data_IF_710234040736
#
_entry.id   IF_710234040736
#
_cell.length_a   1.000
_cell.length_b   1.000
_cell.length_c   1.000
_cell.angle_alpha   90.00
_cell.angle_beta   90.00
_cell.angle_gamma   90.00
#
_symmetry.space_group_name_H-M   'P 1'
#
loop_
_entity.id
_entity.type
_entity.pdbx_description
1 polymer ?
#
# COMPACT_ATOMS: atom_id res chain seq x y z
N UNK A 1 -27.65 92.46 -23.82
CA UNK A 1 -26.75 91.39 -22.49
C UNK A 1 -26.89 89.97 -23.50
N UNK A 2 -25.66 89.87 -23.63
CA UNK A 2 -25.40 89.03 -24.96
C UNK A 2 -25.00 87.81 -24.40
N UNK A 3 -24.96 86.71 -25.80
CA UNK A 3 -23.93 85.79 -25.71
C UNK A 3 -24.81 84.70 -24.90
N UNK A 4 -24.24 83.35 -25.19
CA UNK A 4 -23.83 82.89 -26.77
C UNK A 4 -23.74 81.23 -27.31
N UNK A 5 -23.14 80.68 -28.53
CA UNK A 5 -23.71 80.01 -29.13
C UNK A 5 -23.39 78.07 -28.39
N UNK A 6 -24.45 77.65 -29.31
CA UNK A 6 -23.65 76.23 -29.68
C UNK A 6 -23.23 74.85 -28.76
N UNK A 7 -23.77 73.82 -29.03
CA UNK A 7 -23.18 72.43 -28.20
C UNK A 7 -24.16 71.60 -28.81
N UNK A 8 -23.88 70.85 -30.39
CA UNK A 8 -24.17 69.82 -30.43
C UNK A 8 -23.50 68.35 -30.01
N UNK A 9 -24.06 67.93 -29.60
CA UNK A 9 -23.37 66.17 -29.46
C UNK A 9 -24.02 65.34 -28.81
N UNK A 10 -24.32 63.93 -28.89
CA UNK A 10 -23.73 62.83 -30.25
C UNK A 10 -23.89 61.65 -29.49
N UNK A 11 -24.72 60.82 -30.09
CA UNK A 11 -24.74 59.62 -29.09
C UNK A 11 -24.14 58.37 -29.44
N UNK A 12 -23.02 58.21 -28.66
CA UNK A 12 -21.84 57.27 -29.25
C UNK A 12 -22.08 56.02 -27.83
N UNK A 13 -22.66 55.02 -28.72
CA UNK A 13 -22.91 54.05 -28.32
C UNK A 13 -21.42 53.48 -28.04
N UNK A 14 -20.89 53.58 -26.67
CA UNK A 14 -19.87 52.76 -26.73
C UNK A 14 -20.03 51.38 -26.26
N UNK A 15 -18.90 50.73 -27.31
CA UNK A 15 -18.79 49.16 -26.99
C UNK A 15 -17.72 48.97 -26.34
N UNK A 16 -18.22 48.45 -25.44
CA UNK A 16 -17.27 48.05 -24.10
C UNK A 16 -15.88 46.89 -24.71
N UNK A 17 -15.43 47.69 -24.80
CA UNK A 17 -13.83 46.81 -25.02
C UNK A 17 -13.15 45.97 -23.70
N UNK A 18 -14.22 46.43 -22.99
CA UNK A 18 -13.73 45.81 -21.45
C UNK A 18 -13.99 44.43 -21.82
N UNK A 19 -14.85 43.73 -21.89
CA UNK A 19 -15.60 42.40 -22.45
C UNK A 19 -14.39 41.69 -23.25
N UNK A 20 -13.56 41.97 -24.16
CA UNK A 20 -12.81 40.97 -24.87
C UNK A 20 -11.25 41.72 -24.69
N UNK A 21 -10.81 42.10 -24.07
CA UNK A 21 -9.35 42.35 -22.60
C UNK A 21 -9.44 40.80 -21.59
N UNK A 22 -10.42 41.02 -21.21
CA UNK A 22 -10.56 40.05 -19.79
C UNK A 22 -10.70 38.34 -20.58
N UNK A 23 -11.33 38.29 -21.29
CA UNK A 23 -10.89 36.79 -21.79
C UNK A 23 -9.77 36.37 -23.03
N UNK A 24 -9.07 37.72 -23.64
CA UNK A 24 -7.93 36.94 -23.88
C UNK A 24 -6.75 36.26 -22.82
N UNK A 25 -7.06 36.57 -21.20
CA UNK A 25 -5.56 36.22 -20.77
C UNK A 25 -5.92 34.48 -20.07
N UNK A 26 -6.75 33.79 -20.24
CA UNK A 26 -7.49 32.61 -20.06
C UNK A 26 -6.75 31.52 -21.06
N UNK A 27 -6.10 32.31 -21.92
CA UNK A 27 -5.69 31.41 -23.43
C UNK A 27 -3.90 30.96 -22.78
N UNK A 28 -3.29 31.52 -22.28
CA UNK A 28 -1.64 31.17 -21.69
C UNK A 28 -2.11 30.41 -20.25
N UNK A 29 -2.85 28.92 -20.59
CA UNK A 29 -2.05 27.78 -19.94
C UNK A 29 -0.16 27.56 -19.77
N UNK A 30 -0.28 28.51 -18.47
CA UNK A 30 1.49 29.43 -18.60
C UNK A 30 2.22 27.61 -18.81
N UNK A 31 3.47 27.75 -18.92
CA UNK A 31 3.74 26.13 -19.50
C UNK A 31 4.91 25.45 -18.28
N UNK A 32 4.78 26.50 -17.21
CA UNK A 32 5.09 26.16 -16.02
C UNK A 32 3.75 25.43 -15.33
N UNK A 33 2.88 25.56 -15.40
CA UNK A 33 1.43 24.99 -14.64
C UNK A 33 1.28 23.13 -15.42
N UNK A 34 1.16 22.92 -17.34
CA UNK A 34 1.72 22.17 -17.59
C UNK A 34 2.59 21.31 -16.85
N UNK A 35 4.01 21.82 -16.95
CA UNK A 35 4.84 21.14 -16.46
C UNK A 35 5.35 20.63 -14.89
N UNK A 36 4.20 21.75 -14.26
CA UNK A 36 3.62 21.00 -12.46
C UNK A 36 3.13 19.87 -13.02
N UNK A 37 1.98 19.60 -13.58
CA UNK A 37 1.38 18.10 -13.53
C UNK A 37 1.91 16.86 -14.56
N UNK A 38 2.82 17.30 -14.99
CA UNK A 38 3.87 15.95 -15.85
C UNK A 38 5.19 15.81 -15.26
N UNK A 39 5.30 16.58 -14.27
CA UNK A 39 7.03 16.62 -13.52
C UNK A 39 6.86 15.23 -12.87
N UNK A 40 5.51 14.61 -11.89
CA UNK A 40 5.56 13.65 -11.19
C UNK A 40 5.72 12.22 -12.12
N UNK A 41 4.97 12.56 -13.04
CA UNK A 41 5.12 11.44 -13.64
C UNK A 41 6.82 10.80 -14.36
N UNK A 42 7.51 12.16 -15.09
CA UNK A 42 8.94 12.13 -15.57
C UNK A 42 9.85 12.00 -14.44
N UNK A 43 9.40 11.77 -12.93
CA UNK A 43 10.44 11.71 -12.07
C UNK A 43 10.16 10.19 -11.15
N UNK A 44 9.12 9.23 -11.69
CA UNK A 44 8.26 8.12 -11.54
C UNK A 44 9.43 7.65 -12.31
N UNK A 45 9.37 7.90 -13.89
CA UNK A 45 10.26 7.53 -15.17
C UNK A 45 11.45 7.32 -14.80
N UNK A 46 12.21 8.41 -14.01
CA UNK A 46 13.39 8.02 -13.70
C UNK A 46 13.90 7.58 -12.49
N UNK A 47 12.80 7.21 -11.69
CA UNK A 47 12.95 6.17 -10.01
C UNK A 47 12.87 4.74 -10.87
N UNK A 48 11.96 4.65 -11.74
CA UNK A 48 11.34 3.35 -12.04
C UNK A 48 13.33 2.58 -13.24
N UNK A 49 13.86 3.89 -14.41
CA UNK A 49 14.83 4.00 -14.44
C UNK A 49 16.00 3.25 -13.45
N UNK A 50 16.38 4.47 -12.76
CA UNK A 50 17.67 3.99 -11.73
C UNK A 50 17.60 2.75 -11.38
N UNK A 51 16.46 2.05 -10.83
CA UNK A 51 16.14 0.73 -10.75
C UNK A 51 16.30 -0.31 -11.19
N UNK A 52 16.13 -0.07 -12.27
CA UNK A 52 16.00 -1.14 -13.64
C UNK A 52 17.50 -1.06 -13.94
N UNK A 53 18.35 0.12 -13.76
CA UNK A 53 19.42 -0.14 -13.64
C UNK A 53 20.72 0.07 -12.69
N UNK A 54 20.48 -0.14 -11.60
CA UNK A 54 21.14 -0.09 -10.41
C UNK A 54 20.35 -0.96 -9.15
N UNK A 55 19.24 -0.90 -8.89
CA UNK A 55 18.82 -1.61 -7.87
C UNK A 55 18.68 -3.55 -8.28
N UNK A 56 18.91 -4.04 -9.24
CA UNK A 56 19.06 -5.15 -9.36
C UNK A 56 20.89 -6.14 -9.10
N UNK A 57 21.43 -5.09 -8.76
CA UNK A 57 22.96 -5.36 -9.04
C UNK A 57 23.66 -6.84 -7.67
N UNK A 58 23.00 -7.61 -8.38
CA UNK A 58 23.44 -9.24 -8.03
C UNK A 58 23.42 -10.13 -7.19
N UNK A 59 21.83 -10.52 -7.50
CA UNK A 59 20.95 -11.36 -6.45
C UNK A 59 20.14 -12.40 -7.36
N UNK A 60 20.34 -13.07 -7.76
CA UNK A 60 19.57 -14.45 -7.89
C UNK A 60 18.54 -14.14 -8.82
N UNK A 61 17.61 -15.75 -9.49
CA UNK A 61 16.72 -15.45 -10.58
C UNK A 61 15.79 -16.81 -9.91
N UNK A 62 14.57 -16.78 -9.35
CA UNK A 62 13.63 -18.16 -9.62
C UNK A 62 11.82 -17.55 -9.94
N UNK A 63 11.46 -18.59 -9.46
CA UNK A 63 9.82 -18.11 -9.58
C UNK A 63 9.11 -19.81 -8.93
N UNK A 64 7.61 -19.28 -9.02
CA UNK A 64 6.66 -20.38 -9.05
C UNK A 64 6.28 -20.76 -7.67
N UNK A 65 4.97 -21.07 -7.10
CA UNK A 65 3.80 -20.66 -6.65
C UNK A 65 2.72 -21.41 -5.26
N UNK A 66 2.05 -21.43 -4.91
CA UNK A 66 1.93 -21.55 -3.21
C UNK A 66 1.35 -23.02 -2.80
N UNK A 67 1.14 -23.07 -1.53
CA UNK A 67 1.05 -24.57 -0.62
C UNK A 67 0.10 -24.63 0.57
N UNK A 68 -0.74 -25.57 0.76
CA UNK A 68 -1.27 -25.55 1.89
C UNK A 68 -1.36 -27.09 2.11
N UNK A 69 -1.36 -27.74 3.67
CA UNK A 69 -1.85 -27.72 4.95
C UNK A 69 -1.04 -29.22 5.46
N UNK A 70 -0.45 -28.94 6.74
CA UNK A 70 -0.55 -27.96 7.89
C UNK A 70 0.04 -27.03 7.51
N UNK A 71 -0.16 -26.13 8.50
CA UNK A 71 0.83 -24.86 8.72
C UNK A 71 2.08 -24.80 8.89
N UNK A 72 2.88 -25.40 8.19
CA UNK A 72 4.50 -24.72 8.45
C UNK A 72 4.00 -23.62 8.34
N UNK A 73 4.30 -22.50 9.10
CA UNK A 73 4.26 -21.25 8.76
C UNK A 73 5.31 -20.82 8.28
N UNK A 74 6.66 -21.67 8.22
CA UNK A 74 8.15 -20.92 7.39
C UNK A 74 9.06 -22.67 7.88
N UNK A 75 9.74 -22.80 6.68
CA UNK A 75 11.13 -23.27 6.87
C UNK A 75 12.02 -22.46 6.45
N UNK A 76 13.13 -22.70 7.04
CA UNK A 76 14.22 -22.02 7.27
C UNK A 76 15.63 -22.94 7.35
N UNK A 77 16.49 -22.35 6.26
CA UNK A 77 17.26 -23.35 6.22
C UNK A 77 18.86 -22.36 7.04
N UNK A 78 19.54 -23.06 7.80
CA UNK A 78 20.88 -22.82 8.32
C UNK A 78 21.57 -23.73 7.88
N UNK A 79 23.18 -23.72 7.72
CA UNK A 79 24.10 -24.44 7.25
C UNK A 79 24.03 -25.89 8.02
N UNK A 80 23.63 -27.08 7.95
CA UNK A 80 23.70 -28.42 7.87
C UNK A 80 22.09 -28.20 9.07
N UNK A 81 21.18 -27.71 8.64
CA UNK A 81 19.79 -27.20 9.50
C UNK A 81 18.84 -26.72 8.33
N UNK A 82 17.61 -28.01 8.63
CA UNK A 82 16.50 -27.29 8.36
C UNK A 82 15.04 -27.47 9.33
N UNK A 83 15.44 -26.25 9.82
CA UNK A 83 13.92 -25.53 11.16
C UNK A 83 12.53 -25.47 10.13
N UNK A 84 11.78 -26.11 11.00
CA UNK A 84 10.45 -25.52 10.46
C UNK A 84 9.49 -25.53 11.48
N UNK A 85 8.90 -24.16 11.23
CA UNK A 85 8.41 -23.25 12.14
C UNK A 85 6.67 -24.34 12.19
N UNK A 86 5.87 -24.25 13.32
CA UNK A 86 4.96 -25.01 12.99
C UNK A 86 3.47 -24.61 13.88
N UNK A 87 2.57 -24.46 14.16
CA UNK A 87 1.59 -24.10 14.70
C UNK A 87 0.01 -25.11 15.00
N UNK A 88 -0.53 -25.33 15.89
CA UNK A 88 -0.73 -26.10 16.19
C UNK A 88 -2.40 -25.11 15.71
N UNK A 89 -3.37 -25.55 14.48
CA UNK A 89 -4.19 -25.01 14.36
C UNK A 89 -5.30 -26.18 14.23
N UNK A 90 -5.45 -27.20 15.11
CA UNK A 90 -6.16 -28.32 15.47
C UNK A 90 -6.66 -27.50 16.87
N UNK A 91 -8.13 -28.70 17.21
CA UNK A 91 -9.25 -28.69 18.36
C UNK A 91 -7.91 -28.94 19.34
N UNK A 92 -7.01 -30.37 18.99
CA UNK A 92 -6.23 -31.00 20.21
C UNK A 92 -5.03 -31.08 20.26
N UNK A 93 -4.23 -31.37 21.15
CA UNK A 93 -2.72 -31.48 21.12
C UNK A 93 -2.46 -32.39 20.21
N UNK A 94 -0.85 -31.87 19.48
CA UNK A 94 -0.05 -32.62 18.64
C UNK A 94 0.60 -33.14 18.84
N UNK A 95 1.01 -34.16 19.07
CA UNK A 95 2.33 -34.31 19.22
C UNK A 95 3.45 -35.32 17.89
N UNK A 96 4.32 -34.75 17.87
CA UNK A 96 5.01 -34.99 16.22
C UNK A 96 6.13 -35.95 16.69
N UNK A 97 6.40 -37.11 16.13
CA UNK A 97 6.42 -38.45 16.11
C UNK A 97 8.02 -38.75 15.74
N UNK A 98 7.73 -38.56 14.15
CA UNK A 98 8.92 -38.69 13.20
C UNK A 98 8.89 -37.38 12.21
N UNK A 99 10.07 -37.24 11.74
CA UNK A 99 10.27 -36.43 10.55
C UNK A 99 10.88 -37.21 9.32
N UNK A 100 10.42 -37.04 8.16
CA UNK A 100 11.47 -37.80 7.35
C UNK A 100 11.42 -36.54 5.96
N UNK A 101 12.81 -36.36 5.16
CA UNK A 101 13.31 -35.25 4.34
C UNK A 101 13.54 -36.52 2.99
N UNK A 102 13.38 -36.00 1.87
CA UNK A 102 13.33 -36.53 0.80
C UNK A 102 12.84 -38.29 0.98
N UNK A 103 11.59 -38.26 1.58
CA UNK A 103 11.26 -39.69 1.67
C UNK A 103 11.95 -40.24 2.99
N UNK A 104 13.58 -40.07 2.99
CA UNK A 104 13.96 -40.41 4.41
C UNK A 104 13.70 -39.95 5.83
N UNK A 105 13.30 -41.08 7.07
CA UNK A 105 13.31 -40.69 8.27
C UNK A 105 14.87 -40.09 8.84
N UNK A 106 14.59 -38.90 9.79
CA UNK A 106 15.78 -38.22 10.15
C UNK A 106 15.48 -37.98 11.63
N UNK A 107 17.00 -37.68 12.45
CA UNK A 107 16.64 -37.55 13.35
C UNK A 107 15.85 -35.62 13.57
N UNK A 108 15.77 -35.65 14.55
CA UNK A 108 15.26 -34.29 14.76
C UNK A 108 15.07 -33.69 16.70
N UNK A 109 14.72 -32.29 16.71
CA UNK A 109 15.05 -32.05 17.76
C UNK A 109 13.29 -30.66 18.09
N UNK A 110 12.59 -30.49 18.79
CA UNK A 110 11.52 -29.97 18.75
C UNK A 110 11.58 -29.34 20.21
N UNK A 111 11.58 -27.78 19.89
CA UNK A 111 11.52 -26.77 20.98
C UNK A 111 9.62 -26.08 20.77
N UNK A 112 9.22 -25.32 21.77
CA UNK A 112 10.37 -26.11 23.47
C UNK A 112 9.44 -27.34 24.01
N UNK A 113 8.67 -27.98 22.90
CA UNK A 113 8.38 -29.36 23.34
C UNK A 113 7.36 -30.08 22.28
N UNK A 114 7.73 -31.39 21.94
CA UNK A 114 7.17 -32.60 21.01
C UNK A 114 5.34 -32.42 20.77
N UNK A 115 5.34 -31.77 22.19
CA UNK A 115 3.46 -32.21 22.43
C UNK A 115 3.39 -30.64 22.08
N UNK A 116 2.67 -30.37 21.41
CA UNK A 116 1.98 -28.95 20.26
C UNK A 116 0.39 -28.74 21.03
N UNK A 117 0.40 -27.67 22.27
CA UNK A 117 -0.83 -27.56 22.53
C UNK A 117 -1.56 -26.68 21.45
N UNK A 118 -3.08 -26.82 21.40
CA UNK A 118 -3.90 -26.11 20.75
C UNK A 118 -3.63 -24.64 20.51
N UNK A 119 -3.33 -23.87 19.57
CA UNK A 119 -2.72 -22.20 19.33
C UNK A 119 -1.16 -22.05 19.38
N UNK A 120 -0.60 -23.74 19.98
CA UNK A 120 1.47 -23.55 20.41
C UNK A 120 1.89 -23.43 19.07
N UNK A 121 2.58 -22.99 19.33
CA UNK A 121 4.01 -22.65 18.55
C UNK A 121 5.01 -24.03 18.71
N UNK A 122 5.94 -24.30 18.06
CA UNK A 122 6.70 -24.84 18.03
C UNK A 122 7.89 -24.87 16.97
N UNK A 123 9.22 -25.06 16.53
CA UNK A 123 10.24 -25.24 16.04
C UNK A 123 10.75 -26.73 16.06
N UNK A 124 10.86 -27.47 15.00
CA UNK A 124 10.79 -28.82 14.44
C UNK A 124 12.83 -28.72 13.85
N UNK A 125 13.88 -28.72 14.70
CA UNK A 125 15.14 -28.52 13.67
C UNK A 125 15.74 -30.05 13.66
N UNK A 126 15.76 -30.06 12.18
CA UNK A 126 16.41 -31.34 11.46
C UNK A 126 17.97 -31.02 10.68
N UNK A 127 19.16 -31.78 11.42
CA UNK A 127 20.25 -31.58 11.27
C UNK A 127 20.73 -32.33 10.12
N UNK A 128 19.90 -32.04 8.80
CA UNK A 128 20.36 -32.26 6.92
C UNK A 128 21.40 -31.36 6.35
N UNK A 129 21.91 -32.13 5.83
CA UNK A 129 22.85 -31.55 5.05
C UNK A 129 22.35 -31.22 3.71
N UNK A 130 21.43 -30.41 3.78
CA UNK A 130 20.96 -29.65 2.61
C UNK A 130 21.67 -28.84 1.45
N UNK A 131 21.78 -28.90 0.58
CA UNK A 131 22.18 -28.55 -1.21
C UNK A 131 21.58 -26.95 -1.48
N UNK A 132 22.11 -26.08 -1.72
CA UNK A 132 21.53 -25.08 -2.45
C UNK A 132 21.28 -24.82 -3.74
N UNK A 133 20.29 -24.47 -3.91
CA UNK A 133 19.38 -24.70 -5.56
C UNK A 133 18.94 -26.20 -5.18
N UNK A 134 18.74 -26.95 -4.23
CA UNK A 134 18.20 -28.28 -4.40
C UNK A 134 16.49 -28.23 -3.94
N UNK A 135 15.48 -28.94 -4.33
CA UNK A 135 14.34 -29.28 -3.79
C UNK A 135 14.40 -30.30 -2.66
N UNK A 136 13.67 -29.92 -1.94
CA UNK A 136 13.63 -30.82 -0.84
C UNK A 136 11.85 -30.98 -0.13
N UNK A 137 11.50 -32.28 0.26
CA UNK A 137 10.33 -32.60 0.57
C UNK A 137 10.57 -32.81 1.95
N UNK A 138 10.23 -31.95 3.19
CA UNK A 138 9.86 -32.49 4.72
C UNK A 138 8.53 -32.95 4.86
N UNK A 139 8.24 -33.83 5.52
CA UNK A 139 7.22 -34.54 6.02
C UNK A 139 6.95 -34.33 7.58
N UNK A 140 6.18 -34.27 8.40
CA UNK A 140 5.92 -34.07 9.56
C UNK A 140 5.14 -35.25 10.10
N UNK A 141 5.50 -36.05 11.23
CA UNK A 141 4.41 -37.46 11.07
C UNK A 141 3.83 -37.33 12.70
N UNK A 142 2.79 -37.30 13.02
CA UNK A 142 2.11 -37.17 14.67
C UNK A 142 2.27 -38.75 14.92
N UNK A 143 2.49 -38.76 16.57
CA UNK A 143 2.06 -40.15 17.46
C UNK A 143 0.47 -40.39 16.81
N UNK A 144 -0.63 -40.07 16.52
CA UNK A 144 -2.05 -40.57 15.87
C UNK A 144 -1.88 -40.93 14.56
N UNK A 145 -0.56 -41.20 13.52
CA UNK A 145 -0.12 -41.15 12.49
C UNK A 145 -0.76 -40.29 11.56
N UNK A 146 -0.99 -39.18 11.34
CA UNK A 146 -1.45 -37.63 10.47
C UNK A 146 -0.14 -37.20 10.14
N UNK A 147 -0.16 -37.10 8.75
CA UNK A 147 1.28 -36.71 8.16
C UNK A 147 0.92 -35.22 7.49
N UNK A 148 1.91 -34.25 7.19
CA UNK A 148 2.00 -33.25 7.49
C UNK A 148 2.96 -32.68 6.43
N UNK A 149 3.13 -32.33 5.44
CA UNK A 149 3.80 -32.21 4.11
C UNK A 149 3.80 -30.62 3.50
N UNK A 150 5.52 -30.21 3.62
CA UNK A 150 6.09 -29.11 3.18
C UNK A 150 7.10 -29.31 2.41
N UNK A 151 6.77 -28.61 0.79
CA UNK A 151 7.98 -28.42 -0.33
C UNK A 151 8.72 -27.70 0.06
N UNK A 152 10.13 -28.07 0.47
CA UNK A 152 11.05 -26.18 -0.55
C UNK A 152 11.59 -26.73 -2.02
N UNK A 153 10.72 -25.77 -2.83
CA UNK A 153 11.39 -26.12 -4.21
C UNK A 153 12.66 -25.94 -4.47
N UNK A 154 13.35 -25.14 -4.20
CA UNK A 154 14.28 -24.32 -3.74
C UNK A 154 15.08 -23.93 -2.40
N UNK A 155 16.04 -24.75 -1.73
CA UNK A 155 16.33 -24.77 -0.74
C UNK A 155 17.72 -23.78 -1.12
N UNK A 156 17.76 -22.51 0.71
CA UNK A 156 18.66 -21.20 -0.10
C UNK A 156 18.86 -21.11 1.33
N UNK A 157 19.88 -20.03 1.66
CA UNK A 157 19.94 -19.86 3.33
C UNK A 157 19.68 -18.83 3.38
N UNK A 158 18.76 -19.58 4.81
CA UNK A 158 17.57 -17.95 5.16
C UNK A 158 18.67 -17.04 5.68
N UNK A 159 18.20 -15.90 5.41
CA UNK A 159 19.22 -14.63 5.62
C UNK A 159 19.27 -14.35 7.07
N UNK A 160 20.57 -14.30 8.04
CA UNK A 160 20.53 -14.14 8.70
C UNK A 160 20.28 -12.88 9.11
N UNK A 161 20.13 -11.62 10.08
CA UNK A 161 19.82 -10.65 10.47
C UNK A 161 21.44 -9.76 10.68
N UNK A 162 21.32 -9.41 9.51
CA UNK A 162 22.83 -8.71 9.13
C UNK A 162 23.10 -7.23 8.73
N UNK A 163 23.65 -6.03 8.75
CA UNK A 163 23.68 -4.97 8.42
C UNK A 163 23.38 -4.66 6.86
N UNK A 164 23.91 -5.45 6.01
CA UNK A 164 23.71 -5.98 4.54
C UNK A 164 22.22 -6.01 4.23
N UNK A 165 21.92 -7.23 5.00
CA UNK A 165 20.40 -7.56 4.63
C UNK A 165 19.19 -6.32 5.15
N UNK A 166 19.62 -5.25 6.07
CA UNK A 166 18.67 -4.29 6.96
C UNK A 166 18.82 -3.47 6.07
N UNK A 167 20.50 -3.38 5.01
CA UNK A 167 19.93 -2.22 4.47
C UNK A 167 19.38 -2.36 3.02
N UNK A 168 19.09 -3.77 2.44
CA UNK A 168 18.80 -3.96 1.12
C UNK A 168 17.25 -3.73 1.19
N UNK A 169 16.97 -4.33 1.91
CA UNK A 169 15.16 -4.11 2.48
C UNK A 169 15.06 -2.92 3.18
N UNK A 170 15.89 -2.14 3.34
CA UNK A 170 15.12 -0.95 3.86
C UNK A 170 15.17 0.30 2.26
N UNK A 171 16.35 -0.76 1.45
CA UNK A 171 16.16 0.35 0.51
C UNK A 171 14.87 0.11 -0.91
N UNK A 172 14.81 -0.99 -0.60
CA UNK A 172 13.75 -2.20 -1.62
C UNK A 172 12.76 -1.07 -0.90
N UNK A 173 12.20 -1.66 0.27
CA UNK A 173 11.04 -0.47 0.84
C UNK A 173 10.78 1.23 0.83
N UNK A 174 12.47 1.52 0.61
CA UNK A 174 12.42 3.48 0.38
C UNK A 174 11.90 3.21 -1.19
N UNK A 175 12.41 2.48 -1.96
CA UNK A 175 12.06 2.59 -3.26
C UNK A 175 10.76 2.02 -3.62
N UNK A 176 10.17 1.29 -2.80
CA UNK A 176 8.41 1.08 -3.01
C UNK A 176 7.47 1.82 -2.55
N UNK A 177 8.07 2.16 -0.64
CA UNK A 177 6.90 3.12 -0.01
C UNK A 177 7.47 4.93 -0.45
N UNK A 178 8.42 4.96 -0.04
CA UNK A 178 8.90 6.21 0.41
C UNK A 178 9.22 7.15 -0.57
N UNK A 179 10.09 6.32 -2.11
CA UNK A 179 10.01 7.40 -3.31
C UNK A 179 8.66 7.66 -4.18
N UNK A 180 7.81 6.34 -4.54
CA UNK A 180 6.42 7.22 -5.17
C UNK A 180 5.71 7.82 -4.25
N UNK A 181 5.14 7.80 -2.96
CA UNK A 181 4.64 8.54 -2.36
C UNK A 181 4.65 9.98 -2.75
N UNK A 182 6.20 9.99 -2.18
CA UNK A 182 6.75 11.48 -2.13
C UNK A 182 6.72 12.20 -3.34
N UNK A 183 6.73 11.79 -4.54
CA UNK A 183 6.75 11.65 -6.07
C UNK A 183 5.09 12.31 -6.24
N UNK A 184 4.44 11.28 -5.84
CA UNK A 184 2.76 11.91 -6.10
C UNK A 184 2.65 13.20 -5.06
N UNK A 185 2.98 13.47 -3.63
CA UNK A 185 2.89 14.71 -3.14
C UNK A 185 3.28 15.93 -4.24
N UNK A 186 4.13 15.85 -4.75
CA UNK A 186 4.80 16.79 -6.02
C UNK A 186 3.13 17.55 -7.08
N UNK A 187 2.45 16.81 -7.29
CA UNK A 187 1.24 17.19 -7.68
C UNK A 187 0.63 18.28 -6.59
N UNK A 188 0.74 18.32 -5.43
CA UNK A 188 0.43 19.50 -4.84
C UNK A 188 0.39 20.56 -5.00
N UNK A 189 1.35 21.18 -5.80
CA UNK A 189 1.50 22.75 -6.03
C UNK A 189 0.87 23.08 -7.30
N UNK A 190 0.47 21.48 -8.14
CA UNK A 190 -0.52 22.07 -9.20
C UNK A 190 -1.77 21.74 -8.88
N UNK A 191 -2.46 21.04 -7.97
CA UNK A 191 -3.42 20.66 -7.11
C UNK A 191 -4.11 22.30 -6.92
N UNK A 192 -3.56 23.17 -6.33
CA UNK A 192 -3.92 24.11 -5.62
C UNK A 192 -4.11 25.36 -6.77
N UNK A 193 -3.62 24.89 -7.91
CA UNK A 193 -4.14 25.93 -8.95
C UNK A 193 -5.08 25.86 -9.90
N UNK A 194 -5.64 24.45 -9.75
CA UNK A 194 -7.18 24.34 -10.39
C UNK A 194 -8.14 25.01 -9.86
N UNK A 195 -9.62 25.39 -10.40
CA UNK A 195 -10.61 25.58 -10.28
C UNK A 195 -11.22 24.68 -9.18
N UNK A 196 -12.45 24.95 -8.29
CA UNK A 196 -12.96 24.03 -7.58
C UNK A 196 -13.81 22.65 -8.10
N UNK A 197 -14.43 23.18 -9.29
CA UNK A 197 -14.70 21.81 -10.69
C UNK A 197 -13.71 20.81 -11.09
N UNK A 198 -12.36 21.06 -10.96
CA UNK A 198 -11.01 20.06 -11.33
C UNK A 198 -10.75 19.87 -10.03
N UNK A 199 -11.14 20.76 -9.12
CA UNK A 199 -10.43 20.40 -7.46
C UNK A 199 -11.19 18.53 -7.35
N UNK A 200 -13.07 19.23 -7.51
CA UNK A 200 -13.52 17.98 -6.78
C UNK A 200 -13.10 16.89 -8.01
N UNK A 201 -13.09 16.85 -9.13
CA UNK A 201 -12.85 15.91 -10.32
C UNK A 201 -11.76 15.16 -9.83
N UNK A 202 -10.52 15.88 -9.40
CA UNK A 202 -9.48 15.03 -8.73
C UNK A 202 -9.12 14.59 -7.01
N UNK A 203 -10.45 15.13 -6.44
CA UNK A 203 -11.04 14.24 -5.43
C UNK A 203 -11.53 13.04 -5.76
N UNK A 204 -12.50 13.02 -7.04
CA UNK A 204 -13.50 11.68 -7.28
C UNK A 204 -12.70 10.58 -7.39
N UNK A 205 -11.05 10.90 -8.78
CA UNK A 205 -10.60 10.07 -8.79
C UNK A 205 -9.33 9.83 -7.41
N UNK A 206 -9.57 10.35 -6.59
CA UNK A 206 -9.15 9.87 -5.07
C UNK A 206 -9.62 8.82 -4.96
N UNK A 207 -10.92 9.25 -4.70
CA UNK A 207 -11.77 8.18 -4.12
C UNK A 207 -11.81 7.51 -5.07
N UNK A 208 -11.57 6.95 -6.61
CA UNK A 208 -12.05 5.71 -7.41
C UNK A 208 -10.45 4.89 -6.58
N UNK A 209 -9.28 5.81 -7.13
CA UNK A 209 -8.27 5.01 -6.78
C UNK A 209 -8.20 4.31 -5.13
N UNK A 210 -8.89 5.09 -4.35
CA UNK A 210 -8.75 4.28 -3.04
C UNK A 210 -10.05 3.35 -2.84
N UNK A 211 -11.26 3.51 -3.58
CA UNK A 211 -12.34 2.32 -3.95
C UNK A 211 -11.07 0.69 -4.26
N UNK A 212 -10.80 1.20 -5.53
CA UNK A 212 -9.89 0.13 -6.00
C UNK A 212 -8.94 -0.44 -5.02
N UNK A 213 -8.12 0.57 -4.31
CA UNK A 213 -6.68 -0.20 -3.27
C UNK A 213 -7.72 -1.02 -2.39
N UNK A 214 -8.79 -0.47 -1.48
CA UNK A 214 -9.69 -0.89 -0.31
C UNK A 214 -10.16 -2.39 -1.28
N UNK A 215 -10.62 -2.62 -2.46
CA UNK A 215 -11.08 -3.99 -2.50
C UNK A 215 -9.78 -4.73 -3.01
N UNK A 216 -8.82 -4.49 -3.53
CA UNK A 216 -7.48 -5.23 -3.70
C UNK A 216 -6.53 -6.09 -1.91
N UNK A 217 -6.96 -4.90 -1.40
CA UNK A 217 -6.23 -5.04 -0.36
C UNK A 217 -7.06 -6.27 0.67
N UNK A 218 -8.52 -6.04 0.60
CA UNK A 218 -9.10 -6.71 1.51
C UNK A 218 -8.92 -8.49 0.26
N UNK A 219 -8.88 -8.28 -0.75
CA UNK A 219 -8.72 -9.43 -2.11
C UNK A 219 -7.20 -10.22 -1.39
N UNK A 220 -6.42 -9.52 -0.96
CA UNK A 220 -4.74 -9.63 -0.29
C UNK A 220 -5.18 -10.26 1.32
N UNK A 221 -5.53 -9.71 1.72
CA UNK A 221 -5.85 -10.19 3.11
C UNK A 221 -7.14 -11.47 3.46
N UNK A 222 -7.75 -11.85 2.72
CA UNK A 222 -8.85 -12.95 2.02
C UNK A 222 -7.57 -14.08 1.82
N UNK A 223 -6.92 -13.86 0.69
CA UNK A 223 -5.41 -15.10 0.21
C UNK A 223 -5.20 -15.25 1.62
N UNK A 224 -4.06 -14.34 2.42
CA UNK A 224 -3.21 -14.96 3.03
C UNK A 224 -4.05 -15.22 4.55
N UNK A 225 -5.19 -15.01 4.51
CA UNK A 225 -6.03 -15.93 5.43
C UNK A 225 -5.95 -17.32 5.31
N UNK A 226 -5.84 -17.94 3.97
CA UNK A 226 -6.27 -19.30 3.90
C UNK A 226 -5.10 -20.00 4.65
N UNK A 227 -3.61 -19.57 4.38
CA UNK A 227 -2.30 -19.68 5.09
C UNK A 227 -2.57 -19.44 6.66
N UNK A 228 -3.31 -18.62 7.21
CA UNK A 228 -3.90 -18.54 9.10
C UNK A 228 -4.12 -20.19 9.15
N UNK A 229 -3.26 -20.72 9.88
CA UNK A 229 -3.87 -22.16 10.94
C UNK A 229 -5.45 -21.63 11.55
N UNK A 230 -5.84 -22.88 11.01
CA UNK A 230 -7.23 -22.99 11.33
C UNK A 230 -8.19 -22.46 13.00
N UNK A 231 -7.58 -22.53 13.83
CA UNK A 231 -7.68 -22.72 15.48
C UNK A 231 -7.87 -20.85 15.11
N UNK A 232 -6.99 -19.96 14.40
CA UNK A 232 -7.18 -18.60 14.57
C UNK A 232 -8.26 -17.45 13.56
N UNK A 233 -9.07 -18.59 13.02
CA UNK A 233 -9.97 -18.60 12.22
C UNK A 233 -9.92 -17.03 11.17
N UNK A 234 -8.59 -17.36 10.09
CA UNK A 234 -8.15 -16.66 9.40
C UNK A 234 -9.29 -15.16 9.15
N UNK A 235 -10.79 -15.83 8.00
CA UNK A 235 -11.49 -15.29 7.55
C UNK A 235 -11.67 -14.18 8.74
N UNK A 236 -12.11 -14.74 9.98
CA UNK A 236 -12.55 -13.88 11.26
C UNK A 236 -11.73 -13.02 11.77
N UNK A 237 -9.93 -13.10 11.21
CA UNK A 237 -8.88 -12.34 12.01
C UNK A 237 -9.23 -10.84 10.54
N UNK A 238 -9.42 -11.20 9.73
CA UNK A 238 -9.36 -9.86 8.59
C UNK A 238 -10.60 -9.44 8.95
N UNK A 239 -11.56 -10.09 8.90
CA UNK A 239 -12.83 -9.29 9.39
C UNK A 239 -12.81 -8.59 10.41
N UNK A 240 -12.40 -8.85 11.62
CA UNK A 240 -12.14 -8.06 12.80
C UNK A 240 -11.01 -6.88 12.87
N UNK A 241 -10.29 -7.17 12.00
CA UNK A 241 -9.00 -6.71 11.61
C UNK A 241 -9.42 -5.03 10.42
N UNK A 242 -10.35 -5.52 9.66
CA UNK A 242 -10.99 -4.14 8.79
C UNK A 242 -11.89 -3.48 9.89
N UNK A 243 -13.00 -4.53 10.73
CA UNK A 243 -13.69 -3.49 11.34
C UNK A 243 -12.78 -2.67 12.74
N UNK A 244 -12.25 -3.01 13.18
CA UNK A 244 -11.54 -2.30 14.46
C UNK A 244 -10.64 -0.74 13.75
N UNK A 245 -10.51 -0.98 12.32
CA UNK A 245 -9.83 -0.33 11.80
C UNK A 245 -10.89 1.13 11.16
N UNK A 246 -11.78 0.49 10.51
CA UNK A 246 -13.14 1.17 9.82
C UNK A 246 -14.09 1.92 11.47
N UNK A 247 -13.99 1.36 12.56
CA UNK A 247 -14.62 1.75 13.42
C UNK A 247 -13.52 2.94 14.45
N UNK A 248 -12.79 2.68 14.45
CA UNK A 248 -11.36 3.28 15.06
C UNK A 248 -11.29 4.87 14.57
N UNK A 249 -11.17 4.55 12.66
CA UNK A 249 -11.01 6.08 12.30
C UNK A 249 -12.49 6.70 12.11
N UNK A 250 -13.93 5.90 12.24
CA UNK A 250 -14.98 6.47 12.73
C UNK A 250 -15.15 7.13 13.71
N UNK A 251 -15.08 7.09 14.89
CA UNK A 251 -15.16 7.31 16.32
C UNK A 251 -13.81 8.45 16.36
N UNK A 252 -12.74 8.37 15.92
CA UNK A 252 -12.40 9.42 15.85
C UNK A 252 -12.59 10.99 14.70
N UNK A 253 -12.85 10.35 13.69
CA UNK A 253 -13.92 11.21 12.69
C UNK A 253 -15.10 11.78 13.69
N UNK A 254 -16.21 11.28 14.05
CA UNK A 254 -17.48 11.61 15.16
C UNK A 254 -16.77 12.45 16.56
N UNK A 255 -15.78 11.97 16.93
CA UNK A 255 -15.25 12.92 18.34
C UNK A 255 -14.56 14.45 17.71
N UNK A 256 -14.55 14.46 16.38
CA UNK A 256 -13.97 15.67 16.26
C UNK A 256 -15.43 16.86 15.24
N UNK A 257 -16.27 16.22 14.65
CA UNK A 257 -17.24 16.84 14.24
C UNK A 257 -18.00 17.16 15.78
N UNK A 258 -18.04 17.11 16.48
CA UNK A 258 -18.80 17.05 18.55
C UNK A 258 -17.62 18.35 18.83
N UNK A 259 -16.42 18.33 18.27
CA UNK A 259 -15.48 19.76 18.83
C UNK A 259 -15.75 20.82 17.59
N UNK A 260 -16.26 20.86 16.72
CA UNK A 260 -16.78 22.23 15.66
C UNK A 260 -15.08 22.19 15.58
N UNK A 261 -14.84 21.38 14.78
CA UNK A 261 -13.09 21.84 14.28
C UNK A 261 -13.49 22.67 13.20
N UNK A 262 -12.08 23.45 12.84
CA UNK A 262 -12.15 24.17 11.98
C UNK A 262 -11.90 23.49 10.32
N UNK A 263 -12.50 24.06 9.34
CA UNK A 263 -12.34 23.53 7.91
C UNK A 263 -10.82 22.92 7.69
N UNK A 264 -9.67 23.98 7.43
CA UNK A 264 -8.50 23.58 7.57
C UNK A 264 -7.42 22.80 8.24
N UNK A 265 -8.15 22.25 9.11
CA UNK A 265 -7.77 21.50 10.31
C UNK A 265 -8.23 20.13 10.29
N UNK A 266 -9.72 20.21 9.80
CA UNK A 266 -10.24 18.77 9.44
C UNK A 266 -9.56 18.35 7.93
N UNK A 267 -9.30 19.20 6.93
CA UNK A 267 -8.41 18.89 5.53
C UNK A 267 -7.53 18.31 5.67
N UNK A 268 -6.44 18.81 6.81
CA UNK A 268 -5.34 18.04 7.30
C UNK A 268 -5.34 16.82 7.73
N UNK A 269 -6.16 16.69 8.79
CA UNK A 269 -6.42 15.12 9.57
C UNK A 269 -7.22 14.16 8.27
N UNK A 270 -7.49 14.82 7.70
CA UNK A 270 -8.53 14.08 6.73
C UNK A 270 -6.88 12.73 5.96
N UNK A 271 -5.98 14.24 5.47
CA UNK A 271 -5.01 13.65 4.30
C UNK A 271 -3.80 12.96 5.62
N UNK A 272 -4.40 13.19 7.02
CA UNK A 272 -3.38 12.45 7.73
C UNK A 272 -3.99 10.78 8.03
N UNK A 273 -5.16 10.79 7.89
CA UNK A 273 -6.25 9.61 7.94
C UNK A 273 -5.97 8.72 6.88
N UNK A 274 -6.00 9.42 5.54
CA UNK A 274 -5.49 8.61 4.39
C UNK A 274 -3.94 8.15 3.97
N UNK A 275 -2.92 8.92 4.94
CA UNK A 275 -1.70 8.61 4.94
C UNK A 275 -1.59 7.80 5.93
N UNK A 276 -1.99 7.23 6.80
CA UNK A 276 -2.36 5.98 7.95
C UNK A 276 -2.67 4.67 7.03
N UNK A 277 -3.82 4.98 6.49
CA UNK A 277 -4.68 3.99 5.64
C UNK A 277 -3.55 3.59 4.65
N UNK A 278 -3.23 4.10 4.22
CA UNK A 278 -2.20 3.84 3.08
C UNK A 278 -0.94 3.44 3.72
N UNK A 279 -0.18 4.16 4.48
CA UNK A 279 0.85 3.34 5.78
C UNK A 279 1.06 1.81 6.14
N UNK A 280 -0.58 1.42 6.35
CA UNK A 280 -0.81 0.18 6.73
C UNK A 280 -1.38 -0.88 5.71
N UNK A 281 -1.57 -0.84 4.33
CA UNK A 281 -0.97 -0.99 3.14
C UNK A 281 0.29 -1.43 2.54
N UNK A 282 1.11 -0.62 2.21
CA UNK A 282 2.31 -0.32 2.13
C UNK A 282 3.35 -1.38 2.70
N UNK A 283 2.51 -1.34 4.30
CA UNK A 283 3.12 -2.37 5.27
C UNK A 283 3.20 -3.82 4.59
N UNK A 284 1.75 -4.42 4.27
CA UNK A 284 1.44 -5.23 3.87
C UNK A 284 2.15 -5.62 2.51
N UNK A 285 2.55 -4.81 1.31
CA UNK A 285 3.46 -4.58 0.70
C UNK A 285 4.71 -5.09 0.65
N UNK A 286 5.20 -4.32 1.47
CA UNK A 286 6.28 -4.19 2.38
C UNK A 286 6.56 -6.07 2.76
N UNK A 287 5.65 -6.41 3.73
CA UNK A 287 5.80 -7.53 4.39
C UNK A 287 5.64 -8.53 2.56
N UNK A 288 4.89 -8.69 2.03
CA UNK A 288 4.78 -8.99 0.56
C UNK A 288 6.43 -9.32 -0.08
N UNK A 289 6.77 -7.90 -0.62
CA UNK A 289 8.09 -8.32 -1.22
C UNK A 289 9.75 -9.25 -0.10
N UNK A 290 9.33 -8.50 1.16
CA UNK A 290 10.26 -8.73 2.29
C UNK A 290 9.87 -10.67 1.97
N UNK A 291 8.69 -11.35 1.91
CA UNK A 291 8.90 -12.49 2.06
C UNK A 291 9.51 -13.15 0.38
N UNK A 292 8.86 -12.60 -0.28
CA UNK A 292 9.20 -12.86 -1.80
C UNK A 292 11.04 -12.74 -2.17
N UNK A 293 11.64 -11.87 -1.31
CA UNK A 293 12.71 -11.51 -1.35
C UNK A 293 13.95 -12.99 -0.77
N UNK A 294 12.98 -13.45 0.84
CA UNK A 294 13.42 -14.09 1.42
C UNK A 294 13.57 -15.36 1.13
N UNK A 295 12.14 -16.34 0.14
CA UNK A 295 12.63 -17.32 -0.38
C UNK A 295 13.10 -17.53 -1.68
N UNK A 296 13.42 -16.54 -2.12
CA UNK A 296 14.39 -16.55 -3.87
C UNK A 296 13.57 -16.04 -4.75
N UNK A 297 12.33 -15.90 -4.40
CA UNK A 297 11.30 -15.36 -5.63
C UNK A 297 12.16 -13.96 -6.02
N UNK A 298 13.04 -13.78 -6.33
CA UNK A 298 13.56 -12.59 -6.82
C UNK A 298 12.98 -11.67 -8.09
N UNK A 299 12.57 -12.73 -8.94
CA UNK A 299 11.74 -12.29 -10.05
C UNK A 299 10.04 -11.31 -10.09
N UNK A 300 9.85 -12.12 -9.17
CA UNK A 300 8.58 -12.19 -8.33
C UNK A 300 8.36 -10.21 -7.53
N UNK A 301 9.77 -10.69 -6.55
CA UNK A 301 10.04 -8.99 -5.74
C UNK A 301 10.46 -7.72 -6.25
N UNK A 302 11.12 -8.00 -7.71
CA UNK A 302 11.58 -7.07 -8.40
C UNK A 302 10.58 -6.24 -9.65
N UNK A 303 9.78 -7.26 -10.08
CA UNK A 303 8.25 -7.32 -10.49
C UNK A 303 7.29 -6.29 -9.77
N UNK A 304 6.68 -6.84 -9.12
CA UNK A 304 6.10 -6.34 -7.32
C UNK A 304 6.83 -4.97 -7.47
N UNK A 305 8.22 -4.86 -7.13
CA UNK A 305 9.03 -3.45 -6.66
C UNK A 305 8.39 -2.18 -7.95
N UNK A 306 8.47 -2.65 -8.84
CA UNK A 306 8.49 -1.97 -9.87
C UNK A 306 6.72 -1.45 -10.03
N UNK A 307 5.68 -2.58 -9.84
CA UNK A 307 4.38 -2.08 -9.63
C UNK A 307 3.98 -1.35 -8.58
N UNK A 308 4.31 -1.62 -7.17
CA UNK A 308 4.38 -0.65 -6.17
C UNK A 308 4.74 0.81 -6.34
N UNK A 309 5.59 0.69 -6.97
CA UNK A 309 6.39 1.98 -6.86
C UNK A 309 5.04 2.75 -7.76
N UNK A 310 4.62 2.11 -8.72
CA UNK A 310 3.52 3.05 -9.91
C UNK A 310 2.21 3.28 -9.34
N UNK A 311 1.78 2.58 -8.61
CA UNK A 311 0.27 2.83 -7.91
C UNK A 311 0.21 3.54 -6.08
N UNK A 312 1.57 3.24 -5.58
CA UNK A 312 1.98 4.45 -4.66
C UNK A 312 2.24 5.62 -5.07
N UNK A 313 2.77 6.09 -6.29
CA UNK A 313 2.48 7.54 -6.94
C UNK A 313 1.25 7.94 -7.01
N UNK A 314 0.25 7.26 -7.25
CA UNK A 314 -1.06 7.62 -7.37
C UNK A 314 -1.45 8.04 -5.70
N UNK A 315 -0.99 7.16 -4.79
CA UNK A 315 -1.18 7.72 -3.49
C UNK A 315 -0.54 8.50 -2.84
N UNK A 316 0.27 9.34 -3.30
CA UNK A 316 1.16 10.67 -2.89
C UNK A 316 -0.10 11.57 -3.53
N UNK A 317 -0.89 11.74 -4.76
CA UNK A 317 -1.94 12.68 -5.37
C UNK A 317 -3.21 12.18 -4.40
N UNK A 318 -3.45 11.05 -3.57
CA UNK A 318 -4.60 10.92 -2.49
C UNK A 318 -4.57 12.01 -1.50
N UNK A 319 -3.48 11.58 -0.76
CA UNK A 319 -3.28 12.78 0.35
C UNK A 319 -3.06 13.93 -0.09
N UNK A 320 -2.13 14.39 -1.45
CA UNK A 320 -2.38 15.77 -1.34
C UNK A 320 -3.66 16.58 -2.15
N UNK A 321 -4.41 15.60 -2.06
CA UNK A 321 -6.10 15.99 -2.94
C UNK A 321 -6.99 16.70 -1.68
N UNK A 322 -7.42 16.26 -0.46
CA UNK A 322 -7.77 17.39 0.36
C UNK A 322 -7.22 18.46 1.11
N UNK A 323 -6.05 18.33 1.14
CA UNK A 323 -4.99 19.46 2.02
C UNK A 323 -4.72 20.50 0.93
N UNK A 324 -5.09 20.64 -0.40
CA UNK A 324 -5.40 21.56 -1.76
C UNK A 324 -6.12 22.66 -1.65
N UNK A 325 -7.59 22.15 -1.40
CA UNK A 325 -8.89 22.79 -0.86
C UNK A 325 -8.40 23.92 0.28
N UNK A 326 -7.36 23.62 1.28
CA UNK A 326 -7.38 24.50 2.37
C UNK A 326 -6.44 26.02 2.50
N UNK A 327 -6.61 26.94 3.01
CA UNK A 327 -6.72 28.56 2.98
C UNK A 327 -4.94 28.63 3.27
N UNK A 328 -4.20 27.57 4.14
CA UNK A 328 -2.88 27.73 4.81
C UNK A 328 -1.57 27.86 3.29
N UNK A 329 -0.93 28.88 4.08
CA UNK A 329 0.45 28.70 3.44
C UNK A 329 0.94 27.39 2.77
N UNK A 330 1.37 27.00 1.49
CA UNK A 330 2.33 26.08 0.97
C UNK A 330 3.25 25.72 2.22
N UNK A 331 4.11 26.91 2.50
CA UNK A 331 5.50 26.54 3.57
C UNK A 331 4.97 26.46 4.70
N UNK A 332 3.98 26.52 5.47
CA UNK A 332 3.19 25.87 6.67
C UNK A 332 2.89 24.55 6.36
N UNK A 333 2.34 23.83 4.97
CA UNK A 333 1.72 22.46 4.54
C UNK A 333 2.89 21.71 4.11
N UNK A 334 4.68 21.93 3.79
CA UNK A 334 5.05 21.29 4.19
C UNK A 334 5.77 20.57 4.72
N UNK A 335 6.05 20.61 6.10
CA UNK A 335 6.18 19.81 6.86
C UNK A 335 5.55 18.76 7.58
N UNK A 336 3.76 19.13 6.77
CA UNK A 336 2.72 18.01 6.97
C UNK A 336 3.28 17.12 6.17
N UNK A 337 3.14 17.59 5.09
CA UNK A 337 3.38 16.80 3.35
C UNK A 337 4.23 16.07 3.86
N UNK A 338 5.53 16.57 4.25
CA UNK A 338 6.97 15.77 4.39
C UNK A 338 6.47 14.28 5.83
N UNK A 339 5.68 14.84 6.80
CA UNK A 339 5.23 13.56 7.53
C UNK A 339 3.97 12.80 7.06
N UNK A 340 3.36 13.21 6.39
CA UNK A 340 2.33 11.94 5.70
C UNK A 340 2.79 11.43 4.39
N UNK A 341 3.65 11.66 3.74
CA UNK A 341 4.46 10.99 2.60
C UNK A 341 5.21 9.84 3.59
N UNK A 342 6.00 10.22 5.07
CA UNK A 342 6.61 8.91 5.71
C UNK A 342 5.69 8.20 6.09
N UNK A 343 4.94 8.64 6.82
CA UNK A 343 3.52 7.91 7.58
C UNK A 343 2.91 7.19 6.99
N UNK A 344 3.10 7.28 5.34
CA UNK A 344 2.24 6.54 4.35
C UNK A 344 3.68 5.89 3.46
N UNK A 345 4.68 6.07 3.58
CA UNK A 345 5.37 5.21 2.67
C UNK A 345 6.87 4.59 3.59
N UNK A 346 6.95 5.26 4.67
CA UNK A 346 7.99 4.39 5.95
C UNK A 346 7.64 2.94 6.08
N UNK A 347 6.36 3.01 6.20
CA UNK A 347 6.04 1.42 7.04
C UNK A 347 6.39 0.71 5.63
N UNK A 348 6.42 0.36 4.47
CA UNK A 348 6.80 -0.64 3.28
C UNK A 348 8.43 -0.95 4.15
N UNK A 349 9.00 0.03 4.80
CA UNK A 349 10.44 -0.72 5.03
C UNK A 349 10.53 -1.54 6.09
N UNK A 350 9.37 -1.17 7.53
CA UNK A 350 9.13 -2.24 8.20
C UNK A 350 8.79 -3.70 8.00
N UNK A 351 7.53 -3.30 7.01
CA UNK A 351 7.06 -4.52 6.39
C UNK A 351 8.25 -5.83 5.83
N UNK A 352 8.94 -4.59 4.89
CA UNK A 352 10.10 -5.38 4.17
C UNK A 352 11.20 -6.07 5.09
N UNK A 353 11.27 -5.56 6.29
CA UNK A 353 12.35 -6.08 6.95
C UNK A 353 11.67 -7.35 7.73
N UNK A 354 9.97 -7.07 7.95
CA UNK A 354 9.53 -7.98 9.01
C UNK A 354 8.56 -9.05 7.64
N UNK A 355 8.87 -9.17 6.88
CA UNK A 355 8.68 -10.26 5.76
C UNK A 355 9.57 -11.00 5.22
N UNK A 356 11.12 -10.44 5.65
CA UNK A 356 12.51 -10.78 5.02
C UNK A 356 13.18 -11.70 5.98
N UNK A 357 12.43 -11.29 7.75
CA UNK A 357 12.56 -12.17 9.09
C UNK A 357 11.92 -12.88 9.04
N UNK A 358 10.88 -12.53 9.48
CA UNK A 358 9.88 -12.98 10.64
C UNK A 358 8.24 -12.96 9.86
N UNK A 359 8.14 -13.57 8.28
CA UNK A 359 6.78 -13.28 7.99
C UNK A 359 5.87 -14.39 8.76
N UNK A 360 4.47 -14.22 9.22
CA UNK A 360 3.81 -14.94 9.76
C UNK A 360 2.28 -14.58 8.97
N UNK A 361 1.66 -15.16 8.52
CA UNK A 361 0.33 -15.11 7.72
C UNK A 361 -0.96 -14.80 8.83
N UNK A 362 -0.61 -14.65 9.95
CA UNK A 362 -1.86 -13.75 11.36
C UNK A 362 -1.11 -12.98 11.04
N UNK A 363 -0.14 -12.11 11.08
CA UNK A 363 -0.28 -10.43 11.27
C UNK A 363 0.18 -9.86 10.23
N UNK A 364 0.28 -10.86 9.16
CA UNK A 364 0.23 -9.95 7.76
C UNK A 364 -1.36 -9.81 7.37
N UNK A 365 -2.06 -10.91 7.76
CA UNK A 365 -3.99 -11.29 7.11
C UNK A 365 -4.20 -9.90 8.20
N UNK A 366 -3.58 -10.06 9.50
CA UNK A 366 -4.76 -8.67 10.53
C UNK A 366 -4.29 -7.28 9.81
N UNK A 367 -2.68 -7.18 9.59
CA UNK A 367 -2.42 -5.81 9.23
C UNK A 367 -2.92 -5.28 7.82
N UNK A 368 -3.20 -6.09 7.21
CA UNK A 368 -3.43 -5.59 5.72
C UNK A 368 -5.26 -5.57 5.77
N UNK A 369 -5.76 -6.08 6.65
CA UNK A 369 -7.32 -6.23 7.01
C UNK A 369 -7.64 -4.63 7.42
N UNK A 370 -6.65 -4.20 8.30
CA UNK A 370 -6.71 -2.84 8.98
C UNK A 370 -6.30 -2.09 8.23
N UNK A 371 -5.72 -2.16 7.07
CA UNK A 371 -5.23 -1.07 5.99
C UNK A 371 -6.61 -0.74 5.61
N UNK A 372 -7.15 -1.84 4.93
CA UNK A 372 -8.49 -2.15 4.14
C UNK A 372 -9.74 -1.28 4.76
N UNK A 373 -9.62 -1.29 5.75
CA UNK A 373 -10.99 -1.37 6.90
C UNK A 373 -10.61 0.71 7.15
N UNK A 374 -9.42 1.28 7.37
CA UNK A 374 -9.18 2.52 7.24
C UNK A 374 -9.36 3.03 6.00
N UNK A 375 -8.80 2.25 4.70
CA UNK A 375 -8.91 3.31 3.57
C UNK A 375 -10.98 3.23 3.21
N UNK A 376 -11.38 2.28 3.56
CA UNK A 376 -12.96 2.05 2.96
C UNK A 376 -13.19 3.27 3.61
N UNK A 377 -13.22 3.94 5.35
CA UNK A 377 -13.67 4.69 6.16
C UNK A 377 -13.34 6.02 5.57
N UNK A 378 -12.17 5.85 5.59
CA UNK A 378 -11.46 7.33 4.52
C UNK A 378 -11.99 7.74 3.64
N UNK A 379 -12.29 6.80 2.52
CA UNK A 379 -12.96 6.99 1.22
C UNK A 379 -14.28 7.71 1.11
N UNK A 380 -15.21 6.95 1.88
CA UNK A 380 -16.28 7.09 2.87
C UNK A 380 -16.15 8.56 3.08
N UNK A 381 -15.51 9.16 3.91
CA UNK A 381 -15.49 10.63 4.47
C UNK A 381 -15.03 11.23 2.90
N UNK A 382 -14.49 11.00 2.40
CA UNK A 382 -14.21 11.98 1.00
C UNK A 382 -15.04 12.23 0.40
N UNK A 383 -15.85 10.94 -0.29
CA UNK A 383 -17.35 10.81 -0.89
C UNK A 383 -18.06 11.63 0.35
N UNK A 384 -18.35 11.50 1.44
CA UNK A 384 -19.42 12.38 2.08
C UNK A 384 -19.13 13.66 2.05
N UNK A 385 -17.61 14.23 2.49
CA UNK A 385 -17.09 15.61 2.28
C UNK A 385 -17.64 16.46 0.85
N UNK A 386 -17.82 15.36 0.31
CA UNK A 386 -17.83 15.85 -1.37
C UNK A 386 -19.36 16.28 -2.01
N UNK A 387 -20.02 15.27 -1.09
CA UNK A 387 -21.69 15.19 -1.17
C UNK A 387 -22.30 16.61 -0.38
N UNK A 388 -21.49 17.14 0.61
CA UNK A 388 -21.91 18.16 1.14
C UNK A 388 -21.61 19.37 0.11
N UNK A 389 -20.96 19.20 -0.63
CA UNK A 389 -20.76 20.90 -1.53
C UNK A 389 -21.45 20.49 -3.45
N UNK A 390 -22.42 21.64 -3.36
CA UNK A 390 -22.90 21.93 -4.84
C UNK A 390 -22.75 21.16 -5.84
N UNK A 391 -21.13 21.60 -6.22
CA UNK A 391 -20.09 20.93 -7.26
C UNK A 391 -19.93 20.03 -6.83
N UNK A 392 -19.74 19.35 -5.50
CA UNK A 392 -19.05 18.10 -5.31
C UNK A 392 -19.43 16.87 -5.26
N UNK A 393 -20.54 16.74 -5.87
CA UNK A 393 -21.19 15.31 -5.73
C UNK A 393 -20.43 14.14 -6.62
N UNK A 394 -20.41 13.52 -5.93
CA UNK A 394 -19.83 12.17 -7.35
C UNK A 394 -20.67 11.52 -8.33
N UNK A 395 -21.82 12.39 -8.19
CA UNK A 395 -23.08 11.33 -9.46
C UNK A 395 -23.05 12.70 -10.46
N UNK A 396 -22.52 13.84 -10.49
CA UNK A 396 -22.23 14.90 -11.66
C UNK A 396 -21.15 13.91 -12.59
N UNK A 397 -21.47 14.43 -13.94
CA UNK A 397 -20.72 13.91 -14.89
C UNK A 397 -19.46 13.48 -15.13
N UNK A 398 -18.63 15.11 -14.51
CA UNK A 398 -17.51 15.16 -14.88
C UNK A 398 -16.58 14.31 -13.54
N UNK A 399 -17.62 14.62 -11.93
CA UNK A 399 -17.23 13.23 -10.98
C UNK A 399 -16.99 12.50 -11.14
N UNK A 400 -17.82 11.53 -11.61
CA UNK A 400 -18.42 10.59 -12.06
C UNK A 400 -16.79 9.90 -12.83
N UNK A 401 -16.72 10.67 -14.01
CA UNK A 401 -15.74 10.58 -14.97
C UNK A 401 -14.38 10.68 -13.96
N UNK A 402 -14.14 11.18 -13.01
CA UNK A 402 -13.14 11.36 -12.43
C UNK A 402 -13.07 9.89 -11.18
N UNK A 403 -13.99 9.67 -11.12
CA UNK A 403 -13.95 8.32 -10.22
C UNK A 403 -13.88 6.74 -10.98
N UNK A 404 -14.57 6.72 -11.99
CA UNK A 404 -14.33 5.95 -12.95
C UNK A 404 -12.46 5.76 -13.55
N UNK A 405 -12.05 7.10 -13.93
CA UNK A 405 -10.98 7.07 -14.28
C UNK A 405 -9.65 6.89 -12.95
N UNK A 406 -9.88 6.99 -11.53
CA UNK A 406 -9.20 6.23 -10.80
C UNK A 406 -9.08 4.87 -10.45
N UNK A 407 -10.16 4.45 -10.44
CA UNK A 407 -10.70 2.79 -10.85
C UNK A 407 -9.91 2.35 -12.06
N UNK A 408 -10.03 2.73 -12.94
CA UNK A 408 -9.48 2.55 -14.71
C UNK A 408 -7.42 2.69 -14.59
N UNK A 409 -7.46 3.53 -13.56
CA UNK A 409 -6.09 3.71 -13.30
C UNK A 409 -5.48 2.68 -12.57
N UNK A 410 -6.16 2.31 -11.50
CA UNK A 410 -5.77 1.53 -10.29
C UNK A 410 -5.54 -0.06 -11.34
N UNK A 411 -7.25 -0.01 -11.98
CA UNK A 411 -6.82 -1.78 -12.85
C UNK A 411 -5.84 -1.97 -13.84
N UNK A 412 -5.84 -0.39 -14.85
CA UNK A 412 -4.67 -0.57 -15.64
C UNK A 412 -3.41 -0.31 -15.27
N UNK A 413 -3.11 -0.12 -13.83
CA UNK A 413 -1.81 -0.50 -13.31
C UNK A 413 -1.50 -2.22 -12.95
N UNK A 414 -2.70 -2.68 -12.30
CA UNK A 414 -3.07 -4.23 -12.20
C UNK A 414 -3.01 -5.15 -13.28
N UNK A 415 -3.55 -4.42 -14.37
CA UNK A 415 -2.95 -5.14 -16.01
C UNK A 415 -1.88 -5.51 -16.15
N UNK A 416 -0.82 -3.77 -16.25
CA UNK A 416 0.49 -4.26 -15.97
C UNK A 416 1.39 -4.90 -15.24
N UNK A 417 1.00 -5.09 -14.09
CA UNK A 417 1.30 -5.98 -13.24
C UNK A 417 0.81 -7.64 -13.49
N UNK A 418 0.06 -7.80 -14.29
CA UNK A 418 -0.21 -9.19 -14.36
C UNK A 418 0.53 -9.77 -15.60
N UNK A 419 1.26 -9.58 -16.34
CA UNK A 419 1.75 -9.17 -17.55
C UNK A 419 3.08 -9.21 -17.83
#
# INVERSE_FOLDING_TARGET
MDGFFQGRGGLTVGVDRSSEVVESDRSKLNVRFGLLGVLPLLLLALALFFFSRFGTVGVFEAAFPPVEELTIERLSFRQGFIDVHVVNGGPEPVEIAQVTVDEALWQFEVKPTNLIDRLGTATVSIPYPWVEGEPHAITLISTSGVIFEAEAPVASLSPTPGSTFLLTFAILGFYVGVIPVFIGLIWFPFLRRLSSRWLYFFLAVTVGLLLFLGVDTVVEAIELSTAVAGAFQGIGLAFTGFLLAFLAVSVVDRWRENQGARSDVSSLLLAYAIAVGIGLHNFGEGLAIGAAYATGAIALGTFLVVGFAVHNTTEGLAIAAPIARGTASVRRLLPHLLLAGLIAGAPAIVGAWLGGFAFSPIWATFFLALGAGAIFQVTWQIARMMGDEPDGSLTTGLNAMGLVLGVLIMYGTGILLTS
#
